data_IF_022755069552
#
_entry.id   IF_022755069552
#
_cell.length_a   1.000
_cell.length_b   1.000
_cell.length_c   1.000
_cell.angle_alpha   90.00
_cell.angle_beta   90.00
_cell.angle_gamma   90.00
#
_symmetry.space_group_name_H-M   'P 1'
#
loop_
_entity.id
_entity.type
_entity.pdbx_description
1 polymer ?
#
# COMPACT_ATOMS: atom_id res chain seq x y z
N UNK A 1 -49.46 45.64 -11.26
CA UNK A 1 -49.89 44.73 -10.31
C UNK A 1 -51.53 44.10 -10.49
N UNK A 2 -51.10 42.19 -10.72
CA UNK A 2 -51.83 41.43 -9.63
C UNK A 2 -51.43 40.36 -9.01
N UNK A 3 -51.31 40.32 -7.81
CA UNK A 3 -52.31 39.76 -6.65
C UNK A 3 -52.23 38.08 -6.97
N UNK A 4 -51.99 37.68 -5.97
CA UNK A 4 -52.69 36.53 -5.29
C UNK A 4 -53.74 35.83 -5.91
N UNK A 5 -53.36 34.53 -6.62
CA UNK A 5 -53.96 33.23 -6.72
C UNK A 5 -53.32 32.38 -7.74
N UNK A 6 -52.45 31.36 -7.15
CA UNK A 6 -51.88 30.35 -7.83
C UNK A 6 -51.27 29.48 -6.55
N UNK A 7 -52.49 28.25 -6.62
CA UNK A 7 -52.45 26.76 -6.29
C UNK A 7 -51.54 26.39 -4.87
N UNK A 8 -51.74 26.32 -4.26
CA UNK A 8 -52.79 25.28 -3.59
C UNK A 8 -52.77 24.12 -4.41
N UNK A 9 -52.11 22.82 -4.11
CA UNK A 9 -52.37 21.79 -3.94
C UNK A 9 -51.50 20.85 -3.98
N UNK A 10 -50.95 19.83 -2.84
CA UNK A 10 -51.52 18.49 -2.21
C UNK A 10 -51.31 17.59 -2.99
N UNK A 11 -50.34 17.05 -3.20
CA UNK A 11 -50.58 15.25 -3.71
C UNK A 11 -50.03 14.64 -2.77
N UNK A 12 -50.38 13.69 -1.93
CA UNK A 12 -49.78 12.55 -0.98
C UNK A 12 -50.50 11.55 -1.95
N UNK A 13 -49.90 10.22 -1.65
CA UNK A 13 -50.45 8.95 -2.29
C UNK A 13 -49.15 8.65 -3.58
N UNK A 14 -49.03 7.49 -3.47
CA UNK A 14 -48.85 6.15 -3.53
C UNK A 14 -48.91 5.08 -5.56
N UNK A 15 -47.93 3.93 -4.90
CA UNK A 15 -48.49 2.81 -5.75
C UNK A 15 -46.95 2.53 -6.62
N UNK A 16 -46.25 1.01 -6.25
CA UNK A 16 -46.35 -0.32 -6.35
C UNK A 16 -46.14 -0.59 -7.65
N UNK A 17 -45.59 -2.36 -7.61
CA UNK A 17 -44.48 -2.18 -7.81
C UNK A 17 -43.92 -3.43 -8.33
N UNK A 18 -42.58 -4.76 -8.37
CA UNK A 18 -42.36 -5.43 -8.54
C UNK A 18 -41.12 -6.32 -8.34
N UNK A 19 -41.37 -8.08 -8.19
CA UNK A 19 -40.85 -8.61 -7.52
C UNK A 19 -39.84 -9.39 -8.02
N UNK A 20 -38.75 -9.45 -7.78
CA UNK A 20 -37.77 -10.82 -8.09
C UNK A 20 -37.32 -11.58 -6.67
N UNK A 21 -37.46 -12.98 -6.96
CA UNK A 21 -37.06 -13.84 -5.74
C UNK A 21 -35.75 -13.91 -5.64
N UNK A 22 -35.73 -14.66 -4.52
CA UNK A 22 -34.06 -16.19 -4.49
C UNK A 22 -32.83 -15.25 -3.88
N UNK A 23 -32.48 -15.72 -2.67
CA UNK A 23 -32.53 -16.52 -2.22
C UNK A 23 -31.87 -16.18 -0.46
N UNK A 24 -32.81 -17.56 0.12
CA UNK A 24 -32.04 -17.80 1.59
C UNK A 24 -31.28 -19.08 1.74
N UNK A 25 -30.71 -19.53 2.63
CA UNK A 25 -30.55 -18.82 4.22
C UNK A 25 -29.29 -18.72 4.19
N UNK A 26 -29.57 -18.05 5.83
CA UNK A 26 -29.11 -18.28 7.35
C UNK A 26 -27.77 -17.83 6.98
N UNK A 27 -26.77 -17.84 8.25
CA UNK A 27 -26.92 -16.69 9.33
C UNK A 27 -25.19 -15.62 9.43
N UNK A 28 -25.25 -14.77 9.56
CA UNK A 28 -24.23 -13.57 10.28
C UNK A 28 -23.61 -14.74 10.91
N UNK A 29 -22.12 -14.74 10.11
CA UNK A 29 -20.90 -15.25 10.88
C UNK A 29 -20.30 -13.98 11.84
N UNK A 30 -20.16 -13.87 12.97
CA UNK A 30 -19.99 -13.44 13.89
C UNK A 30 -18.52 -12.72 13.63
N UNK A 31 -17.96 -11.67 13.10
CA UNK A 31 -16.77 -11.91 13.19
C UNK A 31 -16.16 -11.82 15.05
N UNK A 32 -15.47 -13.01 14.68
CA UNK A 32 -14.89 -13.15 15.99
C UNK A 32 -13.66 -12.63 16.05
N UNK A 33 -13.65 -11.65 16.88
CA UNK A 33 -12.49 -10.73 17.28
C UNK A 33 -11.75 -11.64 17.84
N UNK A 34 -10.22 -12.01 17.22
CA UNK A 34 -9.67 -13.37 18.15
C UNK A 34 -8.88 -12.36 18.78
N UNK A 35 -8.29 -12.19 19.65
CA UNK A 35 -6.84 -11.03 20.46
C UNK A 35 -5.73 -12.01 20.21
N UNK A 36 -5.45 -11.64 18.96
CA UNK A 36 -4.20 -12.06 18.24
C UNK A 36 -3.48 -11.67 19.12
N UNK A 37 -2.86 -10.98 19.85
CA UNK A 37 -1.51 -10.33 20.64
C UNK A 37 -0.58 -11.51 21.09
N UNK A 38 0.01 -11.81 19.87
CA UNK A 38 0.85 -12.42 20.01
C UNK A 38 1.60 -13.17 18.71
N UNK A 39 2.80 -12.98 18.19
CA UNK A 39 3.68 -13.32 16.95
C UNK A 39 3.29 -14.36 16.84
N UNK A 40 2.56 -14.43 15.77
CA UNK A 40 2.45 -15.78 15.04
C UNK A 40 3.40 -16.18 13.81
N UNK A 41 4.38 -16.99 13.64
CA UNK A 41 5.19 -16.95 12.89
C UNK A 41 4.86 -17.29 11.56
N UNK A 42 3.28 -17.55 11.60
CA UNK A 42 2.82 -18.17 10.35
C UNK A 42 2.27 -16.55 9.35
N UNK A 43 1.98 -15.84 10.36
CA UNK A 43 2.17 -14.73 9.58
C UNK A 43 2.63 -13.91 9.05
N UNK A 44 4.08 -13.86 9.57
CA UNK A 44 5.41 -13.44 8.84
C UNK A 44 5.63 -14.43 7.32
N UNK A 45 5.57 -15.87 7.72
CA UNK A 45 5.81 -16.76 6.69
C UNK A 45 5.24 -16.17 5.44
N UNK A 46 3.93 -15.74 5.94
CA UNK A 46 2.59 -15.90 4.79
C UNK A 46 2.90 -14.57 4.15
N UNK A 47 3.29 -13.61 4.60
CA UNK A 47 3.98 -12.56 3.86
C UNK A 47 4.98 -12.56 3.52
N UNK A 48 5.50 -13.48 3.58
CA UNK A 48 6.84 -13.70 2.68
C UNK A 48 6.72 -14.64 1.65
N UNK A 49 5.35 -15.28 1.88
CA UNK A 49 5.24 -16.61 0.63
C UNK A 49 5.02 -15.60 0.10
N UNK A 50 4.77 -14.33 -0.29
CA UNK A 50 4.04 -13.32 -1.63
C UNK A 50 5.03 -12.59 -1.97
N UNK A 51 6.10 -11.95 -1.32
CA UNK A 51 7.13 -11.01 -2.06
C UNK A 51 8.36 -12.03 -2.48
N UNK A 52 8.65 -11.86 -3.64
CA UNK A 52 9.92 -12.61 -4.48
C UNK A 52 10.60 -11.61 -4.07
N UNK A 53 12.21 -11.62 -3.82
CA UNK A 53 13.43 -10.96 -3.83
C UNK A 53 13.51 -10.18 -4.81
N UNK A 54 13.27 -8.88 -4.75
CA UNK A 54 13.96 -8.07 -5.81
C UNK A 54 15.45 -8.88 -7.28
N UNK A 55 14.77 -8.52 -8.37
CA UNK A 55 15.79 -9.05 -9.47
C UNK A 55 17.19 -8.61 -9.10
N UNK A 56 18.18 -9.49 -8.69
CA UNK A 56 19.68 -9.45 -8.99
C UNK A 56 19.97 -8.04 -9.89
N UNK A 57 19.43 -8.02 -10.53
CA UNK A 57 20.06 -7.22 -11.80
C UNK A 57 19.36 -5.45 -10.79
N UNK A 58 18.80 -5.15 -10.33
CA UNK A 58 18.13 -4.06 -9.75
C UNK A 58 18.57 -3.85 -8.61
N UNK A 59 19.53 -4.88 -7.89
CA UNK A 59 20.05 -5.06 -6.38
C UNK A 59 21.36 -3.45 -6.16
N UNK A 60 20.82 -3.35 -5.24
CA UNK A 60 22.43 -2.16 -5.15
C UNK A 60 23.39 -3.23 -5.31
N UNK A 61 24.56 -2.45 -6.15
CA UNK A 61 26.00 -2.91 -5.72
C UNK A 61 26.65 -2.31 -4.66
N UNK A 62 26.55 -1.81 -3.58
CA UNK A 62 27.48 -0.39 -2.74
C UNK A 62 26.24 -0.83 -1.41
N UNK A 63 26.43 -2.11 -1.20
CA UNK A 63 25.55 -2.32 0.45
C UNK A 63 26.07 -1.57 1.40
N UNK A 64 25.70 -0.74 2.39
CA UNK A 64 25.98 -0.08 3.10
C UNK A 64 26.50 -1.15 4.47
N UNK A 65 27.79 -0.37 5.38
CA UNK A 65 27.93 -1.27 6.88
C UNK A 65 26.53 -1.10 7.76
N UNK A 66 25.90 0.14 7.87
CA UNK A 66 24.87 -0.04 8.68
C UNK A 66 23.97 -1.23 8.31
N UNK A 67 22.96 -1.04 6.94
CA UNK A 67 21.68 -2.01 6.37
C UNK A 67 22.75 -3.22 6.69
N UNK A 68 23.83 -3.86 7.07
CA UNK A 68 24.26 -5.25 7.08
C UNK A 68 22.94 -6.18 8.11
N UNK A 69 22.91 -5.82 9.04
CA UNK A 69 21.89 -6.28 9.72
C UNK A 69 20.29 -6.13 9.44
N UNK A 70 20.15 -5.43 8.92
CA UNK A 70 19.20 -4.83 8.38
C UNK A 70 18.22 -6.17 7.02
N UNK A 71 18.97 -5.41 5.95
CA UNK A 71 18.89 -6.36 4.61
C UNK A 71 19.89 -6.47 4.30
N UNK A 72 20.81 -5.45 4.19
CA UNK A 72 22.34 -6.19 3.39
C UNK A 72 21.67 -5.27 1.71
N UNK A 73 20.98 -4.27 1.95
CA UNK A 73 20.77 -2.80 1.50
C UNK A 73 21.80 -1.76 1.54
N UNK A 74 21.55 -0.87 0.98
CA UNK A 74 22.58 0.38 0.53
C UNK A 74 21.34 1.66 1.34
N UNK A 75 22.22 1.90 2.80
CA UNK A 75 21.94 3.21 3.17
C UNK A 75 21.34 4.31 2.40
N UNK A 76 20.16 4.85 1.97
CA UNK A 76 19.88 5.89 1.53
C UNK A 76 19.12 7.38 2.55
N UNK A 77 18.89 8.43 2.00
CA UNK A 77 18.18 9.46 2.43
C UNK A 77 17.24 9.69 1.89
N UNK A 78 15.66 9.61 1.94
CA UNK A 78 14.99 9.39 1.14
C UNK A 78 13.68 10.29 1.69
N UNK A 79 13.37 11.26 0.62
CA UNK A 79 12.45 12.42 1.06
C UNK A 79 11.21 11.77 1.78
N UNK A 80 10.59 10.69 1.32
CA UNK A 80 9.50 10.30 1.97
C UNK A 80 9.36 8.39 1.67
N UNK A 81 9.02 7.60 2.63
CA UNK A 81 8.61 6.37 2.29
C UNK A 81 6.98 6.10 1.90
N UNK A 82 6.40 5.20 0.97
CA UNK A 82 5.93 4.94 0.38
C UNK A 82 4.98 2.93 0.73
N UNK A 83 4.17 2.67 0.57
CA UNK A 83 3.67 1.14 0.00
C UNK A 83 3.82 0.93 -1.01
N UNK A 84 3.72 -0.69 -1.11
CA UNK A 84 3.88 -1.30 -2.52
C UNK A 84 2.76 -0.91 -3.43
N UNK A 85 1.43 -0.71 -2.87
CA UNK A 85 0.33 -0.68 -3.80
C UNK A 85 -0.03 0.41 -3.96
N UNK A 86 1.02 1.79 -3.83
CA UNK A 86 0.97 2.99 -4.75
C UNK A 86 0.97 2.95 -6.29
N UNK A 87 0.11 3.27 -6.91
CA UNK A 87 -0.02 3.83 -8.55
C UNK A 87 1.22 3.38 -9.25
N UNK A 88 2.24 4.11 -8.48
CA UNK A 88 3.44 4.37 -9.00
C UNK A 88 4.15 3.31 -9.09
N UNK A 89 4.35 2.81 -7.82
CA UNK A 89 5.21 1.70 -7.28
C UNK A 89 4.74 0.58 -8.12
N UNK A 90 3.79 0.16 -8.32
CA UNK A 90 2.93 -0.92 -9.41
C UNK A 90 3.36 -0.57 -10.74
N UNK A 91 3.09 0.44 -11.10
CA UNK A 91 3.39 0.73 -12.57
C UNK A 91 4.58 0.61 -12.65
N UNK A 92 5.96 1.23 -12.43
CA UNK A 92 7.29 1.06 -12.24
C UNK A 92 7.49 -0.74 -11.98
N UNK A 93 6.63 -1.80 -10.76
CA UNK A 93 6.84 -2.80 -10.88
C UNK A 93 6.68 -3.40 -11.90
N UNK A 94 5.70 -3.44 -13.06
CA UNK A 94 4.82 -4.16 -13.52
C UNK A 94 5.83 -3.82 -15.06
N UNK A 95 6.50 -2.90 -15.48
CA UNK A 95 7.28 -2.12 -16.31
C UNK A 95 8.50 -2.38 -15.95
N UNK A 96 9.37 -3.51 -15.04
CA UNK A 96 10.78 -4.11 -14.75
C UNK A 96 10.17 -5.43 -14.54
N UNK A 97 8.89 -5.69 -14.75
CA UNK A 97 8.74 -7.12 -14.49
C UNK A 97 8.59 -7.97 -12.99
N UNK A 98 8.21 -7.44 -12.17
CA UNK A 98 8.91 -7.67 -10.84
C UNK A 98 7.38 -7.78 -9.69
N UNK A 99 7.09 -8.32 -8.96
CA UNK A 99 5.67 -8.78 -8.25
C UNK A 99 6.29 -7.52 -6.79
N UNK A 100 5.39 -6.24 -6.26
CA UNK A 100 5.63 -5.90 -4.88
C UNK A 100 4.55 -6.70 -4.29
N UNK A 101 5.20 -7.04 -2.78
CA UNK A 101 4.25 -6.76 -1.95
C UNK A 101 3.47 -5.76 -1.54
N UNK A 102 2.16 -5.41 -1.36
CA UNK A 102 1.45 -4.36 -0.86
C UNK A 102 2.19 -3.73 0.71
N UNK A 103 2.54 -4.70 0.80
CA UNK A 103 3.45 -3.98 2.50
C UNK A 103 4.83 -3.78 2.44
N UNK A 104 5.40 -3.79 1.31
CA UNK A 104 7.12 -3.38 0.79
C UNK A 104 7.03 -1.59 0.80
N UNK A 105 8.08 -1.63 1.82
CA UNK A 105 7.95 0.07 1.82
C UNK A 105 9.23 0.29 0.75
N UNK A 106 8.91 1.30 0.37
CA UNK A 106 10.07 1.85 -0.81
C UNK A 106 10.24 3.45 -0.65
N UNK A 107 11.23 3.88 -1.06
CA UNK A 107 11.88 5.31 -1.06
C UNK A 107 11.22 6.00 -2.09
N UNK A 108 10.75 7.02 -1.94
CA UNK A 108 10.58 8.12 -3.00
C UNK A 108 11.88 9.12 -2.80
N UNK A 109 12.14 9.66 -3.95
CA UNK A 109 13.41 10.85 -4.52
C UNK A 109 14.94 10.48 -3.21
N UNK A 110 15.60 9.56 -3.24
CA UNK A 110 16.36 8.95 -2.52
C UNK A 110 17.85 9.48 -2.94
N UNK A 111 18.59 9.82 -2.22
CA UNK A 111 19.81 10.27 -2.32
C UNK A 111 20.74 9.61 -1.57
N UNK A 112 22.26 10.06 -1.22
CA UNK A 112 23.29 9.82 -0.50
C UNK A 112 23.60 10.76 0.36
N UNK A 113 22.90 12.13 0.81
CA UNK A 113 23.29 13.08 1.54
C UNK A 113 22.12 12.16 2.77
N UNK A 114 23.29 11.77 3.54
CA UNK A 114 23.04 10.81 4.82
C UNK A 114 23.24 12.39 6.05
N UNK A 115 24.30 12.51 5.85
CA UNK A 115 24.59 13.74 7.13
C UNK A 115 23.10 15.15 7.44
N UNK A 116 22.96 15.78 6.32
CA UNK A 116 22.00 16.42 6.63
C UNK A 116 20.84 15.75 6.28
N UNK A 117 20.43 14.72 5.94
CA UNK A 117 18.91 13.98 5.68
C UNK A 117 17.51 14.68 5.88
N UNK A 118 17.46 15.49 4.87
CA UNK A 118 16.08 16.45 5.34
C UNK A 118 14.64 15.67 5.51
N UNK A 119 14.70 13.80 5.08
CA UNK A 119 13.97 12.94 5.05
C UNK A 119 14.27 11.72 6.56
N UNK A 120 14.11 10.62 5.77
CA UNK A 120 14.58 9.29 6.46
C UNK A 120 15.36 8.44 5.78
N UNK A 121 16.58 7.86 7.01
CA UNK A 121 17.04 7.19 6.47
C UNK A 121 17.02 5.48 6.52
N UNK A 122 17.07 5.22 5.21
CA UNK A 122 16.34 3.75 5.15
C UNK A 122 17.83 3.19 4.32
N UNK A 123 17.04 1.70 4.50
CA UNK A 123 18.28 1.01 3.84
C UNK A 123 17.28 0.03 3.39
N UNK A 124 17.78 0.25 1.63
CA UNK A 124 17.40 -0.16 0.43
C UNK A 124 17.98 -1.08 -0.35
N UNK A 125 17.17 -2.20 -0.87
CA UNK A 125 17.72 -3.21 -1.66
C UNK A 125 18.26 -3.19 -2.89
N UNK A 126 17.15 -2.50 -3.54
CA UNK A 126 16.83 -1.87 -4.94
C UNK A 126 17.08 -0.33 -4.87
N UNK A 127 18.51 0.36 -5.62
CA UNK A 127 18.75 1.61 -5.61
C UNK A 127 19.08 1.85 -6.92
N UNK A 128 18.40 1.25 -8.22
CA UNK A 128 19.27 1.34 -9.58
C UNK A 128 17.78 2.36 -10.17
N UNK A 129 16.59 2.56 -9.64
CA UNK A 129 15.53 3.30 -10.07
C UNK A 129 15.67 4.66 -9.34
N UNK A 130 16.70 5.08 -8.56
CA UNK A 130 17.16 5.97 -7.93
C UNK A 130 17.43 7.47 -9.17
N UNK A 131 16.83 8.75 -8.99
CA UNK A 131 16.03 9.05 -7.61
C UNK A 131 14.94 8.81 -7.73
N UNK A 132 14.48 8.61 -8.46
CA UNK A 132 13.01 8.50 -8.53
C UNK A 132 12.62 7.58 -7.32
N UNK A 133 12.85 6.09 -7.26
CA UNK A 133 12.31 5.35 -6.51
C UNK A 133 13.57 4.12 -5.85
N UNK A 134 13.57 4.01 -4.42
CA UNK A 134 14.00 2.89 -3.87
C UNK A 134 13.36 1.63 -3.63
N UNK A 135 13.42 0.43 -3.84
CA UNK A 135 12.44 -0.60 -3.19
C UNK A 135 12.93 -1.37 -2.55
N UNK A 136 11.93 -1.98 -1.95
CA UNK A 136 12.01 -2.77 -0.37
C UNK A 136 13.30 -2.36 0.42
N UNK A 137 12.94 -0.59 0.97
CA UNK A 137 13.12 -0.39 2.29
C UNK A 137 13.38 -0.87 3.57
N UNK A 138 13.74 -0.97 4.39
CA UNK A 138 13.50 -0.67 5.75
C UNK A 138 13.72 0.44 6.45
N UNK A 139 13.49 0.86 7.96
CA UNK A 139 14.31 1.51 8.68
C UNK A 139 15.88 1.11 8.95
N UNK A 140 16.51 2.36 9.14
CA UNK A 140 18.18 1.93 9.28
C UNK A 140 18.56 1.83 10.77
#
# INVERSE_FOLDING_TARGET
MPSLRTILLSLALLLTPSSFTSAAPNPNPKPGLLPLAGKIPILDALLALGAAPPPKLLQTVNPSPECAAVNKGELQCCRATVAGDVQLVEWIAKVYGYELNPDDVNGLNCDKDLDSCPGVKVCCKVTALNPLLSLWCQDA
#
